data_IF_027225910923
#
_entry.id   IF_027225910923
#
_cell.length_a   1.000
_cell.length_b   1.000
_cell.length_c   1.000
_cell.angle_alpha   90.00
_cell.angle_beta   90.00
_cell.angle_gamma   90.00
#
_symmetry.space_group_name_H-M   'P 1'
#
loop_
_entity.id
_entity.type
_entity.pdbx_description
1 polymer ?
#
# COMPACT_ATOMS: atom_id res chain seq x y z
N UNK A 1 29.43 12.62 -17.09
CA UNK A 1 29.10 13.96 -16.29
C UNK A 1 28.48 14.29 -15.20
N UNK A 2 29.18 14.05 -13.92
CA UNK A 2 29.45 14.28 -12.63
C UNK A 2 30.19 15.80 -12.17
N UNK A 3 30.23 16.08 -11.61
CA UNK A 3 29.36 16.83 -9.93
C UNK A 3 29.44 18.55 -9.75
N UNK A 4 28.84 19.21 -10.55
CA UNK A 4 29.38 20.64 -10.51
C UNK A 4 29.04 21.36 -8.98
N UNK A 5 28.54 20.70 -7.68
CA UNK A 5 28.54 20.61 -6.44
C UNK A 5 28.00 19.64 -6.01
N UNK A 6 29.17 18.67 -5.43
CA UNK A 6 28.71 17.61 -4.46
C UNK A 6 28.27 18.05 -3.20
N UNK A 7 28.04 19.12 -2.32
CA UNK A 7 26.78 19.20 -1.32
C UNK A 7 25.79 19.29 -1.69
N UNK A 8 25.21 20.14 -2.31
CA UNK A 8 24.10 20.46 -3.11
C UNK A 8 23.35 19.15 -3.62
N UNK A 9 24.39 18.19 -4.23
CA UNK A 9 23.97 16.83 -4.67
C UNK A 9 23.69 15.93 -3.26
N UNK A 10 24.58 16.07 -2.14
CA UNK A 10 24.34 15.24 -0.85
C UNK A 10 22.82 15.55 -0.36
N UNK A 11 22.67 17.17 -0.40
CA UNK A 11 21.57 17.68 0.09
C UNK A 11 19.91 17.48 -0.03
N UNK A 12 20.49 17.26 -1.69
CA UNK A 12 19.02 16.97 -2.68
C UNK A 12 18.90 15.35 -2.37
N UNK A 13 20.07 14.72 -3.00
CA UNK A 13 20.14 12.93 -2.94
C UNK A 13 18.91 12.37 -1.84
N UNK A 14 18.61 13.14 -0.50
CA UNK A 14 17.80 12.23 0.55
C UNK A 14 16.27 12.57 0.33
N UNK A 15 16.28 14.00 -0.36
CA UNK A 15 14.75 14.16 -1.02
C UNK A 15 14.62 13.82 -2.66
N UNK A 16 15.63 13.12 -3.29
CA UNK A 16 15.22 12.14 -4.18
C UNK A 16 13.83 10.84 -3.65
N UNK A 17 12.63 11.36 -3.52
CA UNK A 17 11.83 10.73 -2.52
C UNK A 17 11.84 8.83 -2.60
N UNK A 18 11.52 8.89 -1.10
CA UNK A 18 11.75 7.59 -0.88
C UNK A 18 11.42 6.65 -1.79
N UNK A 19 12.24 5.55 -2.07
CA UNK A 19 12.21 4.36 -2.55
C UNK A 19 10.65 3.56 -2.62
N UNK A 20 9.86 4.05 -3.78
CA UNK A 20 8.91 3.67 -3.90
C UNK A 20 8.14 2.34 -4.24
N UNK A 21 8.97 1.67 -3.84
CA UNK A 21 8.71 0.01 -3.11
C UNK A 21 8.31 -0.39 -1.62
N UNK A 22 8.49 0.95 -1.14
CA UNK A 22 8.18 1.44 0.53
C UNK A 22 7.70 1.90 1.33
N UNK A 23 6.30 0.96 1.69
CA UNK A 23 4.89 1.57 2.44
C UNK A 23 5.29 2.69 2.96
N UNK A 24 6.58 3.29 3.36
CA UNK A 24 6.26 4.79 4.10
C UNK A 24 6.81 5.64 3.24
N UNK A 25 6.84 5.62 1.46
CA UNK A 25 6.65 6.40 0.80
C UNK A 25 5.11 6.77 0.56
N UNK A 26 4.11 6.09 1.06
CA UNK A 26 2.92 6.54 0.40
C UNK A 26 1.97 6.55 1.75
N UNK A 27 2.11 5.97 3.29
CA UNK A 27 1.79 6.55 4.31
C UNK A 27 2.61 7.16 5.35
N UNK A 28 1.94 8.23 6.10
CA UNK A 28 2.41 9.36 7.10
C UNK A 28 2.13 8.12 8.47
N UNK A 29 2.98 8.44 9.58
CA UNK A 29 2.27 7.70 10.36
C UNK A 29 2.19 9.08 11.18
N UNK A 30 0.83 9.12 11.85
CA UNK A 30 0.02 10.22 12.82
C UNK A 30 0.23 9.81 14.30
N UNK A 31 -0.21 8.22 14.56
CA UNK A 31 -0.32 7.63 15.71
C UNK A 31 0.11 6.13 15.70
N UNK A 32 0.62 5.43 16.68
CA UNK A 32 1.32 3.92 16.46
C UNK A 32 1.46 3.67 17.56
N UNK A 33 1.18 2.20 18.19
CA UNK A 33 1.18 1.32 19.17
C UNK A 33 0.29 2.44 20.36
N UNK A 34 -0.76 2.92 20.23
CA UNK A 34 -1.68 3.32 21.43
C UNK A 34 -3.06 2.33 21.66
N UNK A 35 -2.69 2.36 23.27
CA UNK A 35 -3.62 1.04 23.53
C UNK A 35 -4.72 1.94 23.39
N UNK A 36 -5.98 1.19 23.46
CA UNK A 36 -7.26 1.59 23.77
C UNK A 36 -8.25 1.26 24.93
N UNK A 37 -8.58 1.77 25.73
CA UNK A 37 -8.81 1.67 27.03
C UNK A 37 -9.68 0.43 27.14
N UNK A 38 -9.75 -0.34 28.27
CA UNK A 38 -10.65 -1.57 28.11
C UNK A 38 -10.62 -2.30 27.38
N UNK A 39 -9.41 -2.90 26.36
CA UNK A 39 -9.11 -3.29 25.69
C UNK A 39 -7.46 -3.83 25.95
N UNK A 40 -7.19 -5.10 25.37
CA UNK A 40 -6.32 -5.16 24.84
C UNK A 40 -5.62 -4.99 23.02
N UNK A 41 -6.47 -4.34 22.42
CA UNK A 41 -5.93 -3.18 21.65
C UNK A 41 -5.03 -2.20 21.46
N UNK A 42 -4.22 -2.31 20.10
CA UNK A 42 -3.23 -1.24 20.24
C UNK A 42 -3.93 -0.76 18.52
N UNK A 43 -4.01 0.83 18.48
CA UNK A 43 -4.75 1.62 17.84
C UNK A 43 -2.85 1.94 16.77
N UNK A 44 -3.16 1.83 15.48
CA UNK A 44 -2.70 2.25 14.59
C UNK A 44 -3.05 3.66 13.29
N UNK A 45 -2.66 4.36 13.34
CA UNK A 45 -3.12 5.57 12.58
C UNK A 45 -1.83 5.93 11.63
N UNK A 46 -2.67 6.15 10.30
CA UNK A 46 -1.70 6.71 8.92
C UNK A 46 -2.34 7.70 8.19
N UNK A 47 -1.37 8.59 7.52
CA UNK A 47 -2.70 9.25 6.99
C UNK A 47 -1.76 8.88 5.42
N UNK A 48 -2.70 8.99 3.96
CA UNK A 48 -1.70 8.80 2.84
C UNK A 48 -1.51 9.94 2.94
N UNK A 49 0.28 10.08 2.59
CA UNK A 49 1.17 11.14 2.21
C UNK A 49 0.63 12.07 0.52
N UNK A 50 0.98 12.93 1.34
CA UNK A 50 0.80 14.30 0.11
C UNK A 50 1.54 14.39 -1.08
N UNK A 51 1.60 14.62 -2.39
CA UNK A 51 1.90 15.07 -3.43
C UNK A 51 2.73 16.56 -3.42
N UNK A 52 3.43 16.78 -4.35
CA UNK A 52 3.87 18.14 -4.31
C UNK A 52 2.78 18.93 -4.28
N UNK A 53 1.63 18.98 -4.75
CA UNK A 53 0.58 19.96 -5.02
C UNK A 53 -0.65 19.92 -3.32
N UNK A 54 -0.33 19.16 -2.41
CA UNK A 54 -0.43 18.93 -1.39
C UNK A 54 -2.00 18.06 -1.15
N UNK A 55 -2.50 17.36 -2.28
CA UNK A 55 -3.06 16.43 -2.62
C UNK A 55 -2.88 15.07 -2.28
N UNK A 56 -3.55 14.31 -1.58
CA UNK A 56 -3.73 12.64 -0.94
C UNK A 56 -2.83 12.38 -1.98
N UNK A 57 -2.34 11.41 -2.51
CA UNK A 57 -1.61 10.89 -3.30
C UNK A 57 -2.73 8.83 -2.96
N UNK A 58 -3.66 9.06 -2.90
CA UNK A 58 -4.69 7.84 -3.19
C UNK A 58 -4.15 7.13 -4.12
N UNK A 59 -4.44 7.34 -5.17
CA UNK A 59 -4.51 6.68 -6.82
C UNK A 59 -3.00 6.06 -6.47
N UNK A 60 -1.72 6.02 -6.06
CA UNK A 60 -0.32 5.69 -6.19
C UNK A 60 -0.37 4.91 -5.20
N UNK A 61 -0.94 5.04 -3.52
CA UNK A 61 -0.97 4.31 -2.56
C UNK A 61 -1.72 3.42 -3.14
N UNK A 62 -3.15 3.32 -3.60
CA UNK A 62 -3.71 1.92 -4.31
C UNK A 62 -3.22 1.44 -5.36
N UNK A 63 -2.41 2.14 -6.60
CA UNK A 63 -1.38 1.28 -7.24
C UNK A 63 -0.42 0.59 -6.56
N UNK A 64 0.19 0.85 -5.75
CA UNK A 64 1.18 -0.02 -4.50
C UNK A 64 0.68 -0.99 -3.93
N UNK A 65 -0.57 -0.75 -2.79
CA UNK A 65 -0.68 -1.77 -2.76
C UNK A 65 -1.17 -3.33 -3.67
N UNK A 66 -2.00 -2.91 -5.19
CA UNK A 66 -2.20 -3.52 -6.32
C UNK A 66 -1.17 -4.04 -6.59
N UNK A 67 -0.11 -3.33 -6.48
CA UNK A 67 1.33 -4.74 -7.09
C UNK A 67 1.87 -5.77 -6.08
N UNK A 68 1.09 -5.41 -4.85
CA UNK A 68 1.52 -6.47 -3.48
C UNK A 68 0.90 -7.58 -3.57
N UNK A 69 -0.35 -7.26 -3.95
CA UNK A 69 -1.70 -8.17 -3.85
C UNK A 69 -1.23 -9.87 -3.83
N UNK A 70 -0.48 -10.04 -4.95
CA UNK A 70 0.22 -11.55 -5.17
C UNK A 70 0.87 -12.02 -3.53
N UNK A 71 1.75 -11.19 -2.96
CA UNK A 71 2.56 -11.31 -1.95
C UNK A 71 1.64 -11.71 -0.84
N UNK A 72 0.40 -10.75 -0.72
CA UNK A 72 -0.90 -10.53 0.74
C UNK A 72 -1.36 -11.62 0.27
N UNK A 73 -2.02 -12.17 -0.69
CA UNK A 73 -3.23 -12.72 -0.91
C UNK A 73 -2.79 -14.17 -1.21
N UNK A 74 -1.21 -14.77 -1.43
CA UNK A 74 -1.64 -16.06 -2.41
C UNK A 74 -0.25 -16.75 -1.21
N UNK A 75 -0.47 -17.80 -1.44
CA UNK A 75 0.29 -18.63 -0.22
C UNK A 75 1.79 -18.54 -0.74
N UNK A 76 3.11 -18.24 0.28
CA UNK A 76 4.18 -18.32 -0.38
C UNK A 76 4.91 -19.60 -1.11
N UNK A 77 4.27 -21.01 -0.65
CA UNK A 77 4.37 -22.11 -1.28
C UNK A 77 3.90 -22.20 -3.07
N UNK A 78 2.96 -21.39 -3.19
CA UNK A 78 2.02 -21.16 -4.79
C UNK A 78 2.82 -20.58 -5.54
N UNK A 79 3.65 -19.32 -4.85
CA UNK A 79 4.25 -18.18 -5.04
C UNK A 79 5.47 -19.01 -5.81
N UNK A 80 6.43 -19.56 -5.12
CA UNK A 80 7.47 -20.40 -5.30
C UNK A 80 7.16 -21.37 -6.37
N UNK A 81 6.39 -22.37 -6.32
CA UNK A 81 5.93 -22.80 -7.50
C UNK A 81 5.50 -22.68 -8.70
N UNK A 82 5.11 -21.04 -8.54
CA UNK A 82 4.81 -20.65 -10.31
C UNK A 82 5.86 -20.10 -10.59
N UNK A 83 6.73 -19.43 -9.82
CA UNK A 83 8.02 -19.12 -10.05
C UNK A 83 9.20 -20.09 -10.63
N UNK A 84 9.11 -21.36 -10.06
CA UNK A 84 9.52 -22.14 -10.91
C UNK A 84 9.19 -22.79 -12.58
N UNK A 85 7.96 -22.73 -11.97
CA UNK A 85 7.43 -23.31 -13.53
C UNK A 85 7.96 -21.79 -14.48
N UNK A 86 7.90 -21.48 -14.12
CA UNK A 86 8.56 -20.11 -15.39
C UNK A 86 9.35 -20.07 -15.76
N UNK A 87 10.11 -20.59 -14.71
CA UNK A 87 12.00 -20.55 -15.51
C UNK A 87 11.97 -21.72 -16.30
N UNK A 88 11.71 -22.99 -15.70
CA UNK A 88 11.02 -24.41 -16.71
C UNK A 88 10.69 -23.68 -18.32
N UNK A 89 10.28 -23.24 -18.16
CA UNK A 89 9.17 -23.09 -19.32
C UNK A 89 9.32 -22.05 -20.01
N UNK A 90 10.19 -20.99 -19.68
CA UNK A 90 10.49 -19.66 -19.99
C UNK A 90 9.42 -18.63 -20.45
N UNK A 91 8.65 -19.24 -19.70
CA UNK A 91 6.76 -18.30 -19.89
C UNK A 91 6.60 -17.32 -18.64
N UNK A 92 6.22 -16.18 -19.02
CA UNK A 92 5.37 -15.43 -17.92
C UNK A 92 4.00 -15.86 -18.19
N UNK A 93 3.52 -16.65 -18.61
CA UNK A 93 2.12 -17.12 -18.10
C UNK A 93 1.90 -17.64 -16.87
N UNK A 94 2.77 -18.31 -15.84
CA UNK A 94 2.44 -19.00 -14.50
C UNK A 94 2.23 -17.54 -13.61
N UNK A 95 3.23 -16.85 -13.82
CA UNK A 95 3.01 -15.52 -13.21
C UNK A 95 1.82 -14.81 -13.25
N UNK A 96 1.69 -14.53 -14.73
CA UNK A 96 0.20 -14.20 -14.98
C UNK A 96 -0.98 -14.44 -14.44
N UNK A 97 -0.89 -15.82 -14.59
CA UNK A 97 -2.15 -16.73 -14.08
C UNK A 97 -2.12 -16.43 -12.13
N UNK A 98 -0.89 -16.37 -11.52
CA UNK A 98 -1.44 -16.16 -10.00
C UNK A 98 -1.56 -14.62 -9.68
N UNK A 99 -1.27 -13.79 -10.60
CA UNK A 99 -1.81 -12.41 -10.55
C UNK A 99 -3.01 -12.36 -10.58
N UNK A 100 -4.24 -12.78 -11.98
CA UNK A 100 -5.27 -12.98 -11.84
C UNK A 100 -6.14 -13.42 -11.12
N UNK A 101 -5.35 -14.68 -10.22
CA UNK A 101 -5.60 -15.51 -8.75
C UNK A 101 -6.15 -14.82 -7.75
N UNK A 102 -4.85 -13.86 -7.67
CA UNK A 102 -5.07 -12.81 -6.41
C UNK A 102 -6.56 -11.55 -6.49
N UNK A 103 -6.52 -11.43 -7.71
CA UNK A 103 -7.18 -10.46 -8.38
C UNK A 103 -8.94 -10.53 -7.66
N UNK A 104 -8.82 -11.95 -8.70
CA UNK A 104 -10.41 -12.58 -8.22
C UNK A 104 -10.41 -13.03 -6.95
N UNK A 105 -9.76 -13.62 -5.60
CA UNK A 105 -10.31 -13.40 -4.22
C UNK A 105 -10.54 -12.25 -3.68
N UNK A 106 -10.93 -10.86 -4.65
CA UNK A 106 -11.26 -9.51 -4.10
C UNK A 106 -12.71 -9.43 -4.62
N UNK A 107 -13.86 -10.18 -4.03
CA UNK A 107 -15.24 -10.31 -4.21
C UNK A 107 -16.04 -8.74 -4.33
N UNK A 108 -16.53 -8.44 -4.99
CA UNK A 108 -17.30 -7.15 -4.45
C UNK A 108 -18.74 -8.24 -3.77
N UNK A 109 -18.69 -7.57 -2.47
CA UNK A 109 -19.82 -8.21 -1.33
C UNK A 109 -20.90 -6.76 -1.71
N UNK A 110 -22.13 -7.55 -1.85
CA UNK A 110 -22.74 -6.51 -1.98
C UNK A 110 -23.46 -5.89 -1.41
N UNK A 111 -22.60 -5.14 -0.40
CA UNK A 111 -23.33 -4.53 0.71
C UNK A 111 -21.84 -4.45 1.54
N UNK A 112 -21.12 -3.72 1.55
CA UNK A 112 -19.77 -3.09 1.88
C UNK A 112 -20.60 -2.82 3.84
N UNK A 113 -19.40 -3.58 4.75
CA UNK A 113 -19.50 -2.95 5.87
C UNK A 113 -18.80 -1.61 6.53
N UNK A 114 -19.79 -1.05 5.11
CA UNK A 114 -19.49 0.67 5.70
C UNK A 114 -20.38 1.13 6.36
N UNK A 115 -20.21 1.20 7.62
CA UNK A 115 -20.94 2.11 8.61
C UNK A 115 -21.09 3.25 7.99
N UNK A 116 -21.87 3.78 7.41
CA UNK A 116 -22.10 4.92 7.07
C UNK A 116 -22.98 5.81 8.21
N UNK A 117 -22.05 7.36 8.60
CA UNK A 117 -22.54 7.67 9.61
C UNK A 117 -23.90 8.23 9.09
N UNK A 118 -24.60 8.02 9.86
CA UNK A 118 -25.74 8.75 10.04
C UNK A 118 -25.70 10.09 10.14
N UNK A 119 -25.59 11.03 9.70
CA UNK A 119 -25.87 12.53 10.37
C UNK A 119 -27.07 12.21 10.78
N UNK A 120 -27.54 12.34 12.16
CA UNK A 120 -28.63 12.60 13.23
C UNK A 120 -28.15 14.40 13.39
N UNK A 121 -28.66 15.11 12.74
CA UNK A 121 -29.01 16.17 12.79
C UNK A 121 -28.81 16.97 14.15
N UNK A 122 -28.00 17.45 14.83
CA UNK A 122 -28.13 17.95 16.09
C UNK A 122 -29.36 18.97 15.79
N UNK A 123 -30.52 18.70 16.05
CA UNK A 123 -31.29 19.79 16.26
C UNK A 123 -31.55 19.98 18.32
N UNK A 124 -30.37 20.92 18.48
CA UNK A 124 -30.87 22.17 19.54
C UNK A 124 -31.66 21.78 20.63
N UNK A 125 -30.40 21.64 22.12
CA UNK A 125 -30.42 21.65 23.02
C UNK A 125 -29.27 22.96 23.32
#
# INVERSE_FOLDING_TARGET
>A
MALQNPDLYNSLHPLLRANPLQLKAYLEKVACNISISGTQTKAHCYFVALDGNHRPRVNDFARFIAEQIVDIAIPRSEIARALKEAQETGSAAPTTRLNNKARNLFTKLPKSGEVRYVEKSVHQC
#
